data_IF_899020805392
#
_entry.id   IF_899020805392
#
_cell.length_a   1.000
_cell.length_b   1.000
_cell.length_c   1.000
_cell.angle_alpha   90.00
_cell.angle_beta   90.00
_cell.angle_gamma   90.00
#
_symmetry.space_group_name_H-M   'P 1'
#
loop_
_entity.id
_entity.type
_entity.pdbx_description
1 polymer ?
#
# COMPACT_ATOMS: atom_id res chain seq x y z
N UNK A 1 4.29 -22.23 -3.76
CA UNK A 1 5.57 -22.23 -2.86
C UNK A 1 4.67 -20.57 -1.70
N UNK A 2 4.54 -20.73 -0.61
CA UNK A 2 3.74 -19.93 -0.23
C UNK A 2 5.18 -19.04 0.59
N UNK A 3 5.06 -17.73 0.72
CA UNK A 3 6.20 -16.67 1.32
C UNK A 3 5.08 -16.53 2.54
N UNK A 4 6.28 -16.62 4.02
CA UNK A 4 5.51 -15.69 5.45
C UNK A 4 5.53 -14.63 5.04
N UNK A 5 4.82 -13.37 5.87
CA UNK A 5 4.33 -12.49 5.67
C UNK A 5 4.54 -11.67 7.84
N UNK A 6 5.07 -11.26 8.00
CA UNK A 6 5.59 -11.19 9.69
C UNK A 6 4.70 -9.75 9.75
N UNK A 7 3.54 -9.69 10.79
CA UNK A 7 2.96 -8.70 11.41
C UNK A 7 3.54 -7.85 12.04
N UNK A 8 4.21 -6.84 12.33
CA UNK A 8 4.68 -6.64 13.26
C UNK A 8 4.18 -4.89 13.42
N UNK A 9 3.51 -4.87 14.83
CA UNK A 9 2.94 -4.03 15.42
C UNK A 9 3.29 -2.37 15.46
N UNK A 10 2.95 -1.57 15.75
CA UNK A 10 3.25 0.04 15.72
C UNK A 10 3.20 0.39 17.10
N UNK A 11 4.20 -0.35 17.66
CA UNK A 11 4.59 -0.15 19.18
C UNK A 11 5.88 1.52 19.44
N UNK A 12 6.26 0.71 20.42
CA UNK A 12 8.08 1.13 20.37
C UNK A 12 9.23 1.54 19.34
N UNK A 13 9.45 2.40 18.17
CA UNK A 13 10.41 2.19 17.49
C UNK A 13 11.36 1.12 17.42
N UNK A 14 12.31 0.85 18.30
CA UNK A 14 13.05 -0.33 18.84
C UNK A 14 12.91 -1.38 19.00
N UNK A 15 11.23 -1.87 19.31
CA UNK A 15 11.03 -2.85 19.50
C UNK A 15 10.05 -3.30 18.22
N UNK A 16 9.96 -2.16 16.80
CA UNK A 16 9.42 -2.53 16.10
C UNK A 16 10.66 -3.31 14.82
N UNK A 17 11.98 -2.65 15.32
CA UNK A 17 12.91 -3.14 14.44
C UNK A 17 13.48 -4.20 15.16
N UNK A 18 13.48 -4.90 16.77
CA UNK A 18 13.66 -6.56 16.90
C UNK A 18 12.67 -6.76 16.42
N UNK A 19 11.57 -6.92 16.92
CA UNK A 19 10.24 -7.82 16.03
C UNK A 19 10.65 -7.93 14.19
N UNK A 20 10.60 -7.16 13.84
CA UNK A 20 10.99 -7.24 12.06
C UNK A 20 12.38 -8.42 12.04
N UNK A 21 13.26 -7.95 12.65
CA UNK A 21 14.89 -8.81 12.61
C UNK A 21 14.66 -10.10 13.33
N UNK A 22 13.90 -10.86 14.02
CA UNK A 22 13.33 -11.89 14.45
C UNK A 22 12.54 -12.58 13.35
N UNK A 23 11.64 -11.81 13.22
CA UNK A 23 10.55 -12.52 11.76
C UNK A 23 11.34 -12.79 11.16
N UNK A 24 12.47 -11.80 10.04
CA UNK A 24 13.00 -12.17 8.87
C UNK A 24 14.35 -12.88 9.53
N UNK A 25 14.70 -13.34 10.72
CA UNK A 25 15.81 -14.09 10.81
C UNK A 25 15.14 -15.90 11.00
N UNK A 26 13.68 -16.10 11.03
CA UNK A 26 12.43 -16.87 11.04
C UNK A 26 12.08 -17.30 9.43
N UNK A 27 12.66 -16.36 8.56
CA UNK A 27 12.55 -16.84 7.20
C UNK A 27 11.17 -16.22 6.72
N UNK A 28 10.74 -15.31 7.69
CA UNK A 28 9.76 -14.19 6.93
C UNK A 28 10.42 -13.07 5.55
N UNK A 29 9.64 -12.94 5.03
CA UNK A 29 9.93 -12.70 3.36
C UNK A 29 9.03 -11.19 3.11
N UNK A 30 8.47 -10.96 3.99
CA UNK A 30 7.78 -9.33 3.92
C UNK A 30 7.47 -9.14 4.96
N UNK A 31 7.19 -7.81 5.38
CA UNK A 31 7.09 -7.06 6.91
C UNK A 31 5.59 -6.40 6.59
N UNK A 32 4.94 -6.67 7.40
CA UNK A 32 3.70 -6.11 7.31
C UNK A 32 3.32 -5.18 8.63
N UNK A 33 3.34 -3.46 8.23
CA UNK A 33 2.67 -2.93 9.39
C UNK A 33 1.00 -2.51 9.36
N UNK A 34 0.89 -1.67 10.23
CA UNK A 34 -0.49 -1.26 10.28
C UNK A 34 -0.62 0.24 9.92
N UNK A 35 -0.93 0.39 8.61
CA UNK A 35 -1.71 1.51 8.41
C UNK A 35 -1.67 3.12 8.82
N UNK A 36 -2.17 2.84 9.82
CA UNK A 36 -2.45 3.68 11.52
C UNK A 36 -1.00 4.20 12.04
N UNK A 37 -0.05 4.70 12.04
CA UNK A 37 0.74 5.02 12.62
C UNK A 37 1.30 5.04 14.35
N UNK A 38 0.10 5.15 14.92
CA UNK A 38 -0.31 5.17 16.57
C UNK A 38 -0.01 7.19 16.74
N UNK A 39 1.40 6.91 17.44
CA UNK A 39 1.75 8.49 17.87
C UNK A 39 2.85 9.13 17.55
N UNK A 40 3.67 8.20 16.93
CA UNK A 40 4.61 8.68 16.16
C UNK A 40 4.30 8.40 14.40
N UNK A 41 4.40 9.62 13.01
CA UNK A 41 4.12 9.25 12.37
C UNK A 41 5.38 8.45 11.33
N UNK A 42 4.44 7.46 10.42
CA UNK A 42 5.44 6.78 9.24
C UNK A 42 7.16 7.24 8.86
N UNK A 43 7.08 8.43 9.20
CA UNK A 43 8.05 9.69 8.55
C UNK A 43 8.68 10.00 9.67
N UNK A 44 8.47 9.54 10.94
CA UNK A 44 9.27 9.53 11.82
C UNK A 44 10.80 9.53 11.39
N UNK A 45 12.02 10.36 11.76
CA UNK A 45 12.96 9.36 11.93
C UNK A 45 13.51 8.36 12.87
N UNK A 46 12.74 8.31 14.09
CA UNK A 46 12.99 7.01 15.02
C UNK A 46 12.90 5.89 14.52
N UNK A 47 12.07 5.55 13.04
CA UNK A 47 11.45 4.70 12.34
C UNK A 47 12.54 4.11 11.40
N UNK A 48 13.75 5.61 11.13
CA UNK A 48 14.68 4.88 9.83
C UNK A 48 15.50 4.34 10.20
N UNK A 49 15.76 3.29 11.08
CA UNK A 49 16.42 1.79 11.62
C UNK A 49 15.43 1.04 10.97
N UNK A 50 14.28 1.01 11.21
CA UNK A 50 13.27 -0.35 10.43
C UNK A 50 13.56 0.23 8.78
N UNK A 51 13.62 1.03 8.38
CA UNK A 51 13.43 1.61 6.93
C UNK A 51 14.50 1.10 6.10
N UNK A 52 16.05 1.17 7.15
CA UNK A 52 17.39 1.05 7.14
C UNK A 52 17.16 -0.52 6.97
N UNK A 53 16.99 -1.49 7.75
CA UNK A 53 16.82 -2.76 7.98
C UNK A 53 16.41 -3.69 6.80
N UNK A 54 14.74 -3.12 6.33
CA UNK A 54 14.24 -3.61 5.18
C UNK A 54 14.87 -3.35 3.43
N UNK A 55 15.50 -2.14 3.80
CA UNK A 55 16.39 -1.69 2.20
C UNK A 55 17.38 -2.42 2.37
N UNK A 56 18.42 -2.59 3.23
CA UNK A 56 19.48 -3.41 3.27
C UNK A 56 19.06 -4.81 3.25
N UNK A 57 17.92 -5.38 3.62
CA UNK A 57 18.02 -7.11 3.32
C UNK A 57 16.79 -6.97 1.96
N UNK A 58 16.54 -5.94 1.34
CA UNK A 58 15.80 -6.11 0.05
C UNK A 58 14.21 -6.81 0.98
N UNK A 59 13.81 -6.71 1.67
CA UNK A 59 12.69 -6.92 2.19
C UNK A 59 11.41 -5.89 1.71
N UNK A 60 10.36 -5.80 1.13
CA UNK A 60 9.30 -5.20 1.23
C UNK A 60 8.77 -4.88 2.46
N UNK A 61 8.26 -3.65 2.88
CA UNK A 61 6.40 -3.11 3.19
C UNK A 61 5.50 -3.25 2.69
N UNK A 62 4.38 -3.94 4.08
CA UNK A 62 3.02 -4.00 3.04
C UNK A 62 1.84 -3.43 4.07
N UNK A 63 0.78 -2.84 4.13
CA UNK A 63 0.22 -2.16 4.49
C UNK A 63 -1.07 -2.99 4.19
N UNK A 64 -1.79 -3.55 5.18
CA UNK A 64 -3.16 -4.20 4.67
C UNK A 64 -4.26 -3.57 5.30
N UNK A 65 -5.70 -4.21 4.75
CA UNK A 65 -6.88 -3.35 5.46
C UNK A 65 -7.09 -4.09 6.69
N UNK A 66 -7.77 -3.04 7.82
CA UNK A 66 -7.80 -4.04 9.17
C UNK A 66 -6.44 -3.37 10.29
N UNK A 67 -5.67 -3.25 9.52
CA UNK A 67 -4.39 -2.91 10.30
C UNK A 67 -4.12 -1.06 10.47
N UNK A 68 -5.37 -0.94 10.58
CA UNK A 68 -5.03 0.79 11.05
C UNK A 68 -6.63 1.08 11.19
N UNK A 69 -7.59 0.55 11.73
CA UNK A 69 -8.78 1.05 12.67
C UNK A 69 -9.79 1.71 11.04
N UNK A 70 -10.87 2.41 11.04
CA UNK A 70 -11.83 1.97 10.04
C UNK A 70 -11.34 3.75 9.62
N UNK A 71 -10.69 4.19 8.55
CA UNK A 71 -10.24 5.74 7.70
C UNK A 71 -12.02 6.39 8.24
N UNK A 72 -13.39 6.05 8.42
CA UNK A 72 -14.10 6.88 8.69
C UNK A 72 -14.56 6.78 10.54
N UNK A 73 -14.39 8.27 10.58
CA UNK A 73 -14.48 8.62 11.61
C UNK A 73 -16.53 7.90 12.30
N UNK A 74 -16.53 7.86 13.18
CA UNK A 74 -17.87 6.88 14.03
C UNK A 74 -19.44 8.00 13.50
N UNK A 75 -19.01 9.44 14.05
CA UNK A 75 -19.60 9.96 13.43
C UNK A 75 -20.50 10.27 11.94
N UNK A 76 -19.48 9.60 11.21
CA UNK A 76 -20.25 9.55 9.39
C UNK A 76 -21.45 8.31 9.47
N UNK A 77 -20.99 7.42 10.81
CA UNK A 77 -21.93 5.80 10.67
C UNK A 77 -22.96 6.35 11.05
N UNK A 78 -23.52 7.57 12.05
CA UNK A 78 -24.41 7.77 13.27
C UNK A 78 -25.31 8.89 12.47
N UNK A 79 -26.36 8.01 11.15
CA UNK A 79 -27.16 8.87 10.14
C UNK A 79 -28.65 8.04 10.91
N UNK A 80 -29.06 7.83 12.05
CA UNK A 80 -30.02 7.53 12.69
C UNK A 80 -30.52 5.77 12.06
N UNK A 81 -29.86 5.32 11.02
CA UNK A 81 -30.31 4.19 10.69
C UNK A 81 -29.80 2.90 11.20
N UNK A 82 -30.57 1.84 12.00
CA UNK A 82 -29.93 0.93 12.89
C UNK A 82 -28.90 0.04 11.66
N UNK A 83 -27.95 -0.25 11.93
CA UNK A 83 -27.00 -0.73 11.57
C UNK A 83 -27.57 -2.97 11.49
N UNK A 84 -27.32 -3.43 10.15
CA UNK A 84 -27.49 -4.30 9.90
C UNK A 84 -26.22 -4.94 10.10
N UNK A 85 -26.08 -6.73 11.30
CA UNK A 85 -24.70 -7.33 11.10
C UNK A 85 -25.12 -8.26 10.24
N UNK A 86 -24.54 -8.14 8.96
CA UNK A 86 -24.72 -9.22 8.19
C UNK A 86 -23.63 -10.86 8.18
N UNK A 87 -22.68 -11.14 9.21
CA UNK A 87 -21.76 -11.71 9.53
C UNK A 87 -21.66 -12.12 10.85
N UNK A 88 -22.73 -11.65 11.84
CA UNK A 88 -22.61 -12.41 13.22
C UNK A 88 -21.20 -11.73 13.88
N UNK A 89 -20.98 -10.42 13.47
CA UNK A 89 -19.87 -9.56 14.65
C UNK A 89 -18.73 -10.10 14.21
N UNK A 90 -18.83 -10.50 12.85
CA UNK A 90 -17.56 -10.63 11.45
C UNK A 90 -17.21 -8.80 11.10
N UNK A 91 -15.90 -9.04 10.32
CA UNK A 91 -15.84 -7.93 10.12
C UNK A 91 -17.11 -7.71 8.89
N UNK A 92 -17.45 -6.53 9.39
CA UNK A 92 -18.84 -5.52 8.78
C UNK A 92 -18.67 -4.74 8.08
N UNK A 93 -17.49 -5.24 7.14
CA UNK A 93 -17.57 -3.78 5.57
C UNK A 93 -18.39 -3.40 5.42
N UNK A 94 -18.44 -2.04 4.80
CA UNK A 94 -19.86 -1.35 4.39
C UNK A 94 -19.92 -0.23 3.33
N UNK A 95 -20.29 -0.20 2.39
CA UNK A 95 -20.39 1.09 1.33
C UNK A 95 -19.48 2.15 1.88
N UNK A 96 -19.78 2.47 2.68
CA UNK A 96 -18.98 3.98 3.59
C UNK A 96 -17.69 3.57 4.15
N UNK A 97 -17.45 2.32 4.58
CA UNK A 97 -16.01 1.80 4.94
C UNK A 97 -15.00 1.96 3.91
N UNK A 98 -16.03 0.93 2.81
CA UNK A 98 -15.51 0.36 1.49
C UNK A 98 -14.63 2.10 0.95
N UNK A 99 -15.80 3.32 0.85
CA UNK A 99 -15.31 4.60 0.61
C UNK A 99 -13.96 5.56 0.68
N UNK A 100 -13.67 5.00 2.25
CA UNK A 100 -12.70 5.26 3.04
C UNK A 100 -11.47 4.62 3.21
N UNK A 101 -11.63 3.06 2.70
CA UNK A 101 -10.56 2.12 3.04
C UNK A 101 -9.11 3.00 2.40
N UNK A 102 -9.03 3.77 1.31
CA UNK A 102 -7.95 4.14 1.01
C UNK A 102 -7.78 5.38 1.98
N UNK A 103 -8.31 5.77 2.76
CA UNK A 103 -7.34 7.15 3.83
C UNK A 103 -6.13 6.84 4.48
N UNK A 104 -6.37 6.07 5.16
CA UNK A 104 -4.66 5.22 6.30
C UNK A 104 -3.76 5.28 5.16
N UNK A 105 -3.72 4.02 4.28
CA UNK A 105 -2.75 3.89 3.21
C UNK A 105 -2.20 5.05 2.62
N UNK A 106 -3.25 5.79 1.88
CA UNK A 106 -2.81 7.45 1.01
C UNK A 106 -2.33 8.41 1.86
N UNK A 107 -2.32 8.11 3.73
CA UNK A 107 -1.90 9.10 4.56
C UNK A 107 -0.08 8.21 4.80
N UNK A 108 -0.22 7.18 5.12
CA UNK A 108 0.72 6.53 5.63
C UNK A 108 1.98 6.67 3.96
N UNK A 109 1.79 6.61 3.55
CA UNK A 109 2.74 6.64 1.92
C UNK A 109 2.92 7.91 1.80
N UNK A 110 1.79 8.46 1.57
CA UNK A 110 2.26 10.17 1.51
C UNK A 110 3.05 10.42 3.08
N UNK A 111 2.87 10.11 3.71
CA UNK A 111 3.91 11.13 4.74
C UNK A 111 5.51 10.57 4.51
N UNK A 112 5.49 8.88 4.23
CA UNK A 112 7.03 8.49 3.31
C UNK A 112 7.14 8.88 2.22
N UNK A 113 6.67 9.90 1.45
CA UNK A 113 6.81 10.16 -0.11
C UNK A 113 7.31 11.68 0.24
N UNK A 114 6.29 12.70 1.16
CA UNK A 114 6.42 14.04 1.19
C UNK A 114 7.73 14.52 2.51
N UNK A 115 7.80 13.62 3.51
CA UNK A 115 8.74 13.84 4.86
C UNK A 115 10.14 13.21 3.77
N UNK A 116 10.61 12.79 2.57
CA UNK A 116 11.29 12.48 1.96
C UNK A 116 11.75 11.08 2.48
N UNK A 117 11.45 10.05 2.92
CA UNK A 117 11.98 8.56 3.25
C UNK A 117 12.14 8.20 2.39
N UNK A 118 11.21 8.07 1.10
CA UNK A 118 11.58 7.42 0.08
C UNK A 118 12.85 7.87 -1.16
N UNK A 119 13.23 9.16 -0.67
CA UNK A 119 14.64 9.49 -1.28
C UNK A 119 15.65 9.43 -0.29
N UNK A 120 15.41 8.99 1.21
CA UNK A 120 16.53 8.76 2.11
C UNK A 120 16.96 7.12 2.13
N UNK A 121 16.18 6.21 1.36
CA UNK A 121 15.67 4.84 1.37
C UNK A 121 15.54 4.32 -0.12
N UNK A 122 16.07 4.97 -1.26
CA UNK A 122 16.08 4.58 -2.58
C UNK A 122 15.86 3.16 -2.93
N UNK A 123 16.15 2.45 -2.27
CA UNK A 123 15.98 0.82 -2.78
C UNK A 123 14.57 0.18 -1.80
N UNK A 124 13.99 1.04 -0.58
CA UNK A 124 12.96 0.60 0.05
C UNK A 124 11.85 0.43 -1.06
N UNK A 125 11.22 -0.91 -0.68
CA UNK A 125 10.07 -0.97 -1.90
C UNK A 125 8.76 -1.66 -0.60
N UNK A 126 7.58 -0.46 -1.13
CA UNK A 126 6.14 -0.92 -0.25
C UNK A 126 5.04 -1.19 -1.16
N UNK A 127 4.65 -1.86 -0.56
CA UNK A 127 2.87 -2.18 -1.37
C UNK A 127 1.18 -1.85 -0.59
N UNK A 128 0.36 -1.18 -1.32
CA UNK A 128 -1.01 -1.24 0.05
C UNK A 128 -1.28 -2.38 -0.95
N UNK A 129 -2.03 -3.87 0.33
CA UNK A 129 -2.78 -4.78 -0.16
C UNK A 129 -4.24 -4.71 -0.07
N UNK A 130 -4.87 -5.09 -0.06
CA UNK A 130 -6.22 -5.27 -0.13
C UNK A 130 -7.22 -3.74 0.10
N UNK A 131 -6.35 -2.80 -0.27
CA UNK A 131 -7.30 -1.56 0.22
C UNK A 131 -7.37 -0.59 -1.03
N UNK A 132 -7.71 -1.14 -1.91
CA UNK A 132 -7.91 -0.61 -4.18
C UNK A 132 -6.78 -0.02 -4.27
N UNK A 133 -7.20 0.67 -5.17
CA UNK A 133 -6.31 1.18 -6.41
C UNK A 133 -6.87 2.71 -6.73
N UNK A 134 -8.12 2.28 -7.12
CA UNK A 134 -8.73 3.77 -7.92
C UNK A 134 -8.37 4.94 -7.59
N UNK A 135 -8.14 5.27 -6.72
CA UNK A 135 -7.33 6.13 -5.36
C UNK A 135 -6.03 6.95 -6.09
N UNK A 136 -5.62 5.86 -6.27
CA UNK A 136 -4.04 6.37 -6.88
C UNK A 136 -3.59 7.00 -7.86
N UNK A 137 -4.44 7.13 -8.95
CA UNK A 137 -3.54 7.90 -9.89
C UNK A 137 -3.81 9.27 -9.89
N UNK A 138 -5.34 9.39 -8.61
CA UNK A 138 -5.53 10.62 -8.22
C UNK A 138 -4.69 11.84 -7.18
N UNK A 139 -4.31 10.74 -6.39
CA UNK A 139 -3.28 11.21 -5.09
C UNK A 139 -2.16 11.10 -5.77
N UNK A 140 -1.54 10.68 -6.96
CA UNK A 140 -0.23 10.87 -6.94
C UNK A 140 0.06 12.25 -7.75
N UNK A 141 -1.33 12.51 -8.56
CA UNK A 141 -1.46 13.77 -8.94
C UNK A 141 -1.73 14.77 -7.93
N UNK A 142 -2.58 14.86 -6.50
CA UNK A 142 -2.68 15.39 -5.68
C UNK A 142 -1.08 15.92 -5.01
N UNK A 143 -0.39 15.21 -4.71
CA UNK A 143 0.94 14.95 -3.93
C UNK A 143 1.62 16.02 -4.90
N UNK A 144 1.94 15.80 -6.47
CA UNK A 144 2.69 16.61 -7.26
C UNK A 144 2.56 17.60 -7.23
N UNK A 145 1.15 18.21 -7.35
CA UNK A 145 0.21 19.63 -6.72
C UNK A 145 0.90 20.19 -5.12
N UNK A 146 0.48 19.47 -4.79
CA UNK A 146 1.34 19.83 -3.20
C UNK A 146 2.42 20.76 -3.23
N UNK A 147 3.66 19.17 -3.96
CA UNK A 147 4.79 19.85 -3.79
C UNK A 147 5.09 21.15 -4.65
N UNK A 148 4.30 21.28 -5.58
CA UNK A 148 4.39 22.46 -6.40
C UNK A 148 4.16 23.94 -6.00
N UNK A 149 2.79 23.45 -4.90
CA UNK A 149 2.45 25.27 -4.32
C UNK A 149 3.11 25.19 -3.31
N UNK A 150 3.46 24.33 -2.32
CA UNK A 150 4.36 24.00 -0.64
C UNK A 150 5.63 24.09 -1.12
N UNK A 151 6.22 23.71 -1.74
CA UNK A 151 7.63 23.73 -1.74
C UNK A 151 8.49 25.10 -1.77
N UNK A 152 7.67 25.87 -2.12
CA UNK A 152 8.62 27.49 -1.51
C UNK A 152 8.03 27.81 -0.14
N UNK A 153 7.33 26.83 0.69
CA UNK A 153 7.56 27.05 2.00
C UNK A 153 7.98 26.24 3.00
N UNK A 154 8.27 25.55 2.52
CA UNK A 154 8.26 23.87 2.93
C UNK A 154 9.72 23.24 2.72
N UNK A 155 11.08 23.53 3.16
CA UNK A 155 12.16 22.98 2.72
C UNK A 155 12.52 21.73 2.31
N UNK A 156 11.37 20.70 2.70
CA UNK A 156 11.99 19.38 2.77
C UNK A 156 11.39 18.99 1.38
N UNK A 157 9.42 19.21 0.45
CA UNK A 157 9.38 19.73 -0.28
C UNK A 157 10.08 20.31 -1.43
N UNK A 158 10.90 21.20 -1.19
CA UNK A 158 11.44 22.12 -2.53
C UNK A 158 12.70 20.85 -2.64
N UNK A 159 13.37 20.53 -1.82
CA UNK A 159 14.53 19.58 -2.11
C UNK A 159 14.63 18.21 -2.28
N UNK A 160 13.09 18.01 -2.51
CA UNK A 160 13.12 16.21 -3.09
C UNK A 160 13.90 16.61 -4.33
N UNK A 161 14.11 15.60 -5.01
CA UNK A 161 15.20 15.74 -6.52
C UNK A 161 14.13 14.97 -7.32
N UNK A 162 13.13 14.39 -7.10
CA UNK A 162 12.10 14.25 -7.64
C UNK A 162 10.33 14.51 -7.24
N UNK A 163 9.55 14.18 -8.53
CA UNK A 163 8.19 14.74 -8.04
C UNK A 163 7.43 13.22 -7.33
N UNK A 164 6.49 13.46 -6.14
CA UNK A 164 5.97 12.63 -5.56
C UNK A 164 5.61 11.61 -6.34
N UNK A 165 4.88 11.78 -7.35
CA UNK A 165 4.36 10.30 -8.49
C UNK A 165 5.74 9.92 -8.96
N UNK A 166 6.95 10.08 -8.97
CA UNK A 166 8.07 9.58 -9.60
C UNK A 166 8.42 8.57 -8.55
N UNK A 167 8.63 8.57 -7.00
CA UNK A 167 8.97 8.24 -5.60
C UNK A 167 7.93 6.89 -5.95
N UNK A 168 6.64 7.42 -6.12
CA UNK A 168 5.34 5.90 -6.02
C UNK A 168 5.89 4.94 -6.92
N UNK A 169 5.87 5.64 -8.33
CA UNK A 169 6.13 4.56 -9.55
C UNK A 169 7.15 3.87 -9.19
N UNK A 170 8.74 4.27 -8.34
CA UNK A 170 9.86 3.30 -8.30
C UNK A 170 9.39 2.52 -7.48
N UNK A 171 8.81 2.79 -6.03
CA UNK A 171 8.86 2.30 -5.13
C UNK A 171 7.77 1.39 -4.28
N UNK A 172 6.56 1.83 -4.84
CA UNK A 172 5.63 1.51 -4.19
C UNK A 172 4.55 0.73 -4.91
N UNK A 173 3.61 -0.33 -4.56
CA UNK A 173 2.57 -1.23 -5.24
C UNK A 173 1.27 -0.73 -4.56
N UNK A 174 0.44 -1.67 -5.72
CA UNK A 174 -0.86 -1.14 -5.17
C UNK A 174 -1.79 -2.51 -5.65
N UNK A 175 -2.86 -3.39 -4.61
CA UNK A 175 -3.60 -4.18 -4.98
C UNK A 175 -4.92 -3.84 -5.73
N UNK A 176 -5.14 -3.74 -6.85
CA UNK A 176 -6.86 -3.12 -7.04
C UNK A 176 -7.62 -4.81 -6.50
N UNK A 177 -8.73 -4.16 -6.13
CA UNK A 177 -10.42 -4.97 -6.03
C UNK A 177 -10.12 -5.80 -7.38
N UNK A 178 -10.79 -6.42 -7.63
CA UNK A 178 -11.58 -7.53 -8.74
C UNK A 178 -12.17 -6.82 -9.41
N UNK A 179 -13.04 -5.98 -8.91
CA UNK A 179 -14.27 -5.02 -9.27
C UNK A 179 -13.56 -3.89 -10.11
N UNK A 180 -12.34 -3.71 -9.64
CA UNK A 180 -11.69 -2.33 -10.51
C UNK A 180 -11.16 -2.28 -11.89
N UNK A 181 -11.18 -1.34 -12.46
CA UNK A 181 -10.84 -1.46 -13.90
C UNK A 181 -9.36 -1.42 -14.14
N UNK A 182 -8.59 -2.34 -14.40
CA UNK A 182 -7.12 -2.64 -14.13
C UNK A 182 -6.72 -1.96 -15.59
N UNK A 183 -7.45 -2.18 -16.84
CA UNK A 183 -7.15 -1.14 -18.12
C UNK A 183 -6.78 0.11 -17.49
N UNK A 184 -7.71 0.85 -17.04
CA UNK A 184 -8.04 1.94 -16.67
C UNK A 184 -6.65 2.82 -15.90
N UNK A 185 -7.14 1.94 -14.70
CA UNK A 185 -5.60 2.25 -13.97
C UNK A 185 -4.26 2.47 -14.66
N UNK A 186 -3.91 1.41 -15.46
CA UNK A 186 -2.45 1.32 -15.90
C UNK A 186 -2.68 2.40 -17.10
N UNK A 187 -3.62 3.26 -17.90
CA UNK A 187 -3.74 3.94 -18.65
C UNK A 187 -2.97 5.34 -17.59
N UNK A 188 -4.14 5.47 -16.49
CA UNK A 188 -3.71 6.84 -15.58
C UNK A 188 -2.45 6.43 -14.84
N UNK A 189 -1.54 5.66 -14.09
CA UNK A 189 -1.10 4.96 -13.17
C UNK A 189 0.56 5.21 -13.68
N UNK A 190 0.55 4.15 -14.54
CA UNK A 190 1.83 3.28 -15.61
C UNK A 190 1.50 2.02 -15.38
N UNK A 191 2.32 0.96 -16.02
CA UNK A 191 1.81 -0.40 -15.58
C UNK A 191 2.91 -0.96 -14.24
N UNK A 192 4.13 -0.21 -14.22
CA UNK A 192 4.69 -0.86 -13.15
C UNK A 192 4.10 -0.74 -11.54
N UNK A 193 3.14 -0.18 -11.33
CA UNK A 193 2.22 -0.04 -10.05
C UNK A 193 1.40 -0.98 -9.61
N UNK A 194 0.74 -1.91 -10.47
CA UNK A 194 -0.57 -2.57 -9.91
C UNK A 194 -0.14 -4.20 -9.95
N UNK A 195 -0.83 -4.82 -9.04
CA UNK A 195 -0.30 -5.89 -8.72
C UNK A 195 -1.85 -6.86 -8.44
N UNK A 196 -1.84 -8.10 -9.41
CA UNK A 196 -2.70 -9.38 -9.25
C UNK A 196 -2.67 -9.55 -7.59
N UNK A 197 -3.85 -9.42 -7.14
CA UNK A 197 -4.92 -10.18 -6.17
C UNK A 197 -6.03 -10.67 -6.22
N UNK A 198 -6.37 -11.85 -5.95
CA UNK A 198 -7.25 -12.84 -6.13
C UNK A 198 -8.58 -12.37 -4.73
N UNK A 199 -7.74 -11.94 -3.59
CA UNK A 199 -8.23 -12.06 -2.22
C UNK A 199 -9.02 -13.30 -1.65
N UNK A 200 -8.75 -14.09 -2.02
CA UNK A 200 -9.09 -15.62 -1.72
C UNK A 200 -8.62 -16.24 -0.58
N UNK A 201 -9.64 -16.30 0.46
CA UNK A 201 -11.19 -16.94 -0.27
C UNK A 201 -12.52 -15.52 0.47
N UNK A 202 -11.91 -14.43 0.44
CA UNK A 202 -12.50 -13.30 0.50
C UNK A 202 -14.11 -13.19 -0.31
N UNK A 203 -15.30 -12.84 0.21
CA UNK A 203 -16.58 -12.83 -0.73
C UNK A 203 -15.96 -11.44 -2.15
N UNK A 204 -15.23 -10.31 -1.51
CA UNK A 204 -14.73 -9.23 -2.14
C UNK A 204 -14.39 -9.74 -3.62
N UNK A 205 -12.87 -10.72 -3.63
CA UNK A 205 -12.46 -11.38 -4.32
C UNK A 205 -13.42 -11.73 -5.82
N UNK A 206 -14.45 -12.34 -5.18
CA UNK A 206 -15.22 -13.13 -6.04
C UNK A 206 -15.09 -14.14 -6.50
N UNK A 207 -16.07 -14.68 -7.75
CA UNK A 207 -15.89 -16.23 -7.84
C UNK A 207 -14.57 -16.54 -9.12
N UNK A 208 -14.44 -15.54 -9.74
CA UNK A 208 -13.29 -15.42 -10.95
C UNK A 208 -12.75 -14.40 -11.11
N UNK A 209 -11.82 -14.08 -10.06
CA UNK A 209 -10.87 -12.17 -10.20
C UNK A 209 -10.54 -12.91 -11.50
N UNK A 210 -9.72 -13.72 -12.26
CA UNK A 210 -8.87 -13.58 -12.93
C UNK A 210 -9.62 -13.15 -14.10
N UNK A 211 -10.79 -13.70 -14.75
CA UNK A 211 -11.79 -13.50 -15.94
C UNK A 211 -12.05 -11.78 -15.77
N UNK A 212 -12.43 -11.39 -14.61
CA UNK A 212 -12.61 -10.32 -14.46
C UNK A 212 -11.56 -9.11 -14.74
N UNK A 213 -10.20 -9.57 -14.55
CA UNK A 213 -8.68 -8.69 -14.76
C UNK A 213 -8.44 -8.80 -16.14
N UNK A 214 -8.76 -10.15 -16.76
CA UNK A 214 -8.27 -9.86 -18.15
C UNK A 214 -9.38 -9.76 -19.40
N UNK A 215 -10.66 -9.11 -18.58
CA UNK A 215 -11.95 -8.06 -18.96
C UNK A 215 -11.30 -7.07 -19.45
N UNK A 216 -10.49 -6.47 -17.95
CA UNK A 216 -10.18 -4.86 -18.07
C UNK A 216 -8.53 -4.61 -18.71
N UNK A 217 -7.99 -5.52 -18.90
CA UNK A 217 -6.64 -5.86 -19.80
C UNK A 217 -7.29 -5.81 -21.21
N UNK A 218 -8.21 -6.41 -21.28
CA UNK A 218 -8.65 -6.22 -23.16
C UNK A 218 -7.83 -5.38 -23.63
N UNK A 219 -7.30 -5.40 -24.50
CA UNK A 219 -6.29 -4.43 -25.82
C UNK A 219 -4.99 -3.94 -24.88
N UNK A 220 -4.25 -4.05 -23.80
CA UNK A 220 -3.45 -3.99 -23.28
C UNK A 220 -2.17 -4.65 -24.07
N UNK A 221 -0.93 -4.28 -23.88
CA UNK A 221 0.27 -4.56 -24.40
C UNK A 221 0.39 -6.10 -23.63
N UNK A 222 0.73 -7.22 -24.31
CA UNK A 222 1.48 -8.68 -23.35
C UNK A 222 2.27 -7.94 -21.93
N UNK A 223 3.07 -6.81 -22.54
CA UNK A 223 3.97 -6.31 -21.23
C UNK A 223 3.47 -5.78 -20.30
N UNK A 224 2.13 -5.27 -20.61
CA UNK A 224 1.38 -4.62 -19.47
C UNK A 224 0.71 -5.55 -18.73
N UNK A 225 0.43 -6.46 -19.61
CA UNK A 225 -0.56 -8.02 -18.63
C UNK A 225 0.40 -8.60 -18.02
N UNK A 226 1.66 -8.97 -18.39
CA UNK A 226 2.66 -9.81 -17.53
C UNK A 226 3.18 -8.89 -16.31
N UNK A 227 3.01 -7.42 -16.53
CA UNK A 227 3.79 -7.09 -15.02
C UNK A 227 2.92 -6.93 -13.91
N UNK A 228 1.25 -7.21 -14.55
CA UNK A 228 0.45 -6.91 -13.32
C UNK A 228 0.23 -8.50 -12.76
N UNK A 229 -0.04 -9.59 -13.67
CA UNK A 229 0.01 -10.84 -12.74
C UNK A 229 1.37 -11.30 -12.46
N UNK A 230 2.26 -10.85 -13.12
CA UNK A 230 3.64 -11.50 -12.51
C UNK A 230 5.08 -10.35 -12.24
N UNK A 231 5.27 -10.11 -12.90
CA UNK A 231 6.19 -9.10 -12.92
C UNK A 231 6.52 -8.19 -12.03
N UNK A 232 5.67 -7.03 -11.49
CA UNK A 232 6.02 -6.23 -10.75
C UNK A 232 5.52 -6.45 -9.11
N UNK A 233 4.59 -7.96 -8.87
CA UNK A 233 5.48 -8.86 -7.84
C UNK A 233 6.44 -9.18 -7.58
N UNK A 234 7.37 -9.73 -8.70
CA UNK A 234 8.72 -10.15 -8.67
C UNK A 234 9.40 -8.63 -7.89
N UNK A 235 9.30 -7.69 -8.72
CA UNK A 235 10.29 -6.44 -8.52
C UNK A 235 10.17 -5.81 -7.50
N UNK A 236 8.54 -6.39 -6.37
CA UNK A 236 8.43 -6.06 -4.80
C UNK A 236 9.48 -6.69 -4.23
N UNK A 237 9.03 -8.21 -4.51
CA UNK A 237 9.82 -9.12 -3.83
C UNK A 237 11.39 -9.20 -3.96
N UNK A 238 11.76 -8.84 -5.05
CA UNK A 238 13.12 -8.63 -5.09
C UNK A 238 13.53 -10.06 -4.60
N UNK A 239 15.04 -9.85 -3.96
CA UNK A 239 15.61 -11.11 -3.15
C UNK A 239 14.77 -12.19 -2.10
N UNK A 240 13.78 -11.97 -1.74
CA UNK A 240 12.88 -12.29 -1.40
C UNK A 240 11.92 -13.87 -2.25
N UNK A 241 11.71 -13.60 -3.25
CA UNK A 241 11.21 -14.52 -4.11
C UNK A 241 12.05 -15.76 -4.45
N UNK A 242 13.36 -15.74 -4.37
CA UNK A 242 14.59 -16.75 -4.64
C UNK A 242 14.93 -17.33 -3.24
N UNK A 243 15.22 -16.46 -1.99
CA UNK A 243 15.46 -17.24 -0.71
C UNK A 243 14.67 -18.30 -0.44
#
# INVERSE_FOLDING_TARGET
RLLAVAYVPWTDPAEIVAIATEALDGGCSTVMVPSDPGPLGPSHPDHDPLWALLQERGIPLVTHIGGGGRGLKPAFHNNGIQVTDWIGGGENLRSKDFMAIHANPSYFFGCLVMDGVLDRFPRLMAASVEQGATWVPGWMRQLDIAQATFGKTEPVLRDLPMKPSDYIRRQLRFTPFPTEDVGWLIDQGGEELFLFSSDYPHPEGGRNPIARFDASLAGHSERAVERFYYQNMADLLGPSLVA
#
